data_IF_619483748453
#
_entry.id   IF_619483748453
#
_cell.length_a   1.000
_cell.length_b   1.000
_cell.length_c   1.000
_cell.angle_alpha   90.00
_cell.angle_beta   90.00
_cell.angle_gamma   90.00
#
_symmetry.space_group_name_H-M   'P 1'
#
loop_
_entity.id
_entity.type
_entity.pdbx_description
1 polymer ?
#
# COMPACT_ATOMS: atom_id res chain seq x y z
N UNK A 1 -29.11 0.72 -2.55
CA UNK A 1 -28.02 1.43 -1.79
C UNK A 1 -26.88 1.96 -2.80
N UNK A 2 -26.09 3.37 -2.78
CA UNK A 2 -25.13 3.33 -4.45
C UNK A 2 -23.94 2.72 -2.67
N UNK A 3 -23.10 1.47 -3.21
CA UNK A 3 -22.48 0.97 -2.43
C UNK A 3 -21.17 1.98 -2.48
N UNK A 4 -20.24 1.65 -1.77
CA UNK A 4 -18.60 2.34 -1.36
C UNK A 4 -17.58 1.18 -2.53
N UNK A 5 -16.86 2.02 -3.46
CA UNK A 5 -15.84 1.13 -4.11
C UNK A 5 -14.40 1.01 -3.32
N UNK A 6 -14.38 -0.28 -3.44
CA UNK A 6 -12.90 -0.81 -2.41
C UNK A 6 -12.30 -1.62 -3.76
N UNK A 7 -10.84 -1.06 -3.39
CA UNK A 7 -10.31 -1.61 -4.55
C UNK A 7 -8.77 -2.28 -3.82
N UNK A 8 -8.37 -3.59 -4.13
CA UNK A 8 -7.20 -4.22 -3.90
C UNK A 8 -6.60 -3.98 -5.57
N UNK A 9 -5.23 -3.86 -5.25
CA UNK A 9 -4.39 -3.88 -6.31
C UNK A 9 -2.83 -4.22 -5.89
N UNK A 10 -2.79 -5.44 -6.87
CA UNK A 10 -0.69 -5.97 -6.43
C UNK A 10 0.04 -5.73 -7.35
N UNK A 11 0.93 -4.88 -6.99
CA UNK A 11 1.96 -4.54 -8.13
C UNK A 11 2.94 -5.88 -8.68
N UNK A 12 3.00 -5.27 -10.47
CA UNK A 12 3.03 -6.25 -11.05
C UNK A 12 4.52 -6.60 -11.83
N UNK A 13 4.96 -5.81 -11.45
CA UNK A 13 6.71 -5.51 -11.96
C UNK A 13 7.20 -5.56 -11.22
N UNK A 14 8.78 -6.22 -11.14
CA UNK A 14 9.47 -6.51 -10.39
C UNK A 14 9.23 -7.43 -9.16
N UNK A 15 8.44 -8.15 -9.19
CA UNK A 15 7.75 -9.22 -8.21
C UNK A 15 7.95 -10.62 -9.07
N UNK A 16 8.96 -11.61 -8.43
CA UNK A 16 8.85 -12.80 -9.45
C UNK A 16 8.04 -14.20 -9.42
N UNK A 17 6.82 -13.44 -8.32
CA UNK A 17 5.77 -14.45 -8.02
C UNK A 17 4.35 -14.02 -7.97
N UNK A 18 4.45 -12.78 -8.99
CA UNK A 18 3.13 -11.76 -8.96
C UNK A 18 1.64 -12.49 -9.30
N UNK A 19 1.95 -13.29 -10.45
CA UNK A 19 0.90 -14.21 -10.90
C UNK A 19 0.24 -15.03 -9.42
N UNK A 20 1.41 -15.52 -8.44
CA UNK A 20 0.42 -16.03 -7.26
C UNK A 20 -0.15 -15.58 -6.55
N UNK A 21 0.66 -14.25 -6.38
CA UNK A 21 -0.28 -12.98 -5.60
C UNK A 21 -1.41 -12.33 -6.04
N UNK A 22 -1.62 -12.92 -7.26
CA UNK A 22 -3.00 -12.50 -7.64
C UNK A 22 -4.07 -12.92 -7.81
N UNK A 23 -3.40 -13.93 -7.68
CA UNK A 23 -4.52 -15.62 -7.83
C UNK A 23 -4.79 -15.96 -6.67
N UNK A 24 -4.13 -14.97 -5.25
CA UNK A 24 -4.13 -15.13 -4.15
C UNK A 24 -5.57 -14.57 -3.85
N UNK A 25 -5.01 -12.98 -4.15
CA UNK A 25 -6.21 -11.67 -3.52
C UNK A 25 -7.30 -11.89 -4.45
N UNK A 26 -7.31 -12.67 -5.66
CA UNK A 26 -8.94 -13.06 -6.58
C UNK A 26 -9.68 -14.03 -5.63
N UNK A 27 -8.89 -15.30 -5.31
CA UNK A 27 -9.45 -16.16 -4.50
C UNK A 27 -10.31 -15.32 -3.05
N UNK A 28 -9.33 -14.93 -1.90
CA UNK A 28 -9.59 -13.98 -1.06
C UNK A 28 -10.24 -12.69 -0.66
N UNK A 29 -10.15 -12.23 -2.57
CA UNK A 29 -11.61 -10.76 -2.33
C UNK A 29 -13.24 -11.08 -1.46
N UNK A 30 -13.50 -10.41 -0.61
CA UNK A 30 -14.75 -10.76 -0.47
C UNK A 30 -15.50 -9.74 -1.45
N UNK A 31 -17.00 -10.51 -1.68
CA UNK A 31 -17.97 -9.77 -2.68
C UNK A 31 -17.97 -8.28 -3.27
N UNK A 32 -17.60 -7.44 -2.15
CA UNK A 32 -17.53 -5.67 -2.19
C UNK A 32 -16.04 -4.96 -2.57
N UNK A 33 -15.23 -5.94 -3.39
CA UNK A 33 -13.97 -5.78 -3.30
C UNK A 33 -13.63 -5.83 -4.44
N UNK A 34 -13.14 -4.82 -5.18
CA UNK A 34 -12.62 -4.64 -6.87
C UNK A 34 -11.43 -5.30 -6.85
N UNK A 35 -10.39 -6.35 -7.83
CA UNK A 35 -9.16 -6.90 -7.73
C UNK A 35 -8.88 -5.93 -8.92
N UNK A 36 -7.58 -5.19 -8.97
CA UNK A 36 -7.19 -4.56 -10.01
C UNK A 36 -5.84 -5.58 -10.70
N UNK A 37 -5.55 -6.22 -11.66
CA UNK A 37 -5.16 -6.80 -12.01
C UNK A 37 -4.09 -6.03 -13.21
N UNK A 38 -2.16 -6.89 -13.04
CA UNK A 38 -1.65 -6.21 -13.74
C UNK A 38 -1.37 -4.92 -13.82
N UNK A 39 -1.44 -4.08 -12.75
CA UNK A 39 -1.01 -2.61 -12.79
C UNK A 39 0.58 -2.75 -12.40
N UNK A 40 1.51 -1.63 -13.29
CA UNK A 40 2.85 -2.17 -13.56
C UNK A 40 3.51 -0.27 -13.10
N UNK A 41 2.33 0.58 -13.18
CA UNK A 41 2.83 2.04 -12.69
C UNK A 41 1.47 2.58 -12.19
N UNK A 42 1.73 3.91 -11.39
CA UNK A 42 1.11 5.06 -10.96
C UNK A 42 -0.59 5.53 -11.99
N UNK A 43 -0.24 5.65 -13.37
CA UNK A 43 -0.62 6.12 -14.62
C UNK A 43 -1.62 4.85 -14.86
N UNK A 44 -1.17 3.47 -14.63
CA UNK A 44 -2.28 2.46 -15.16
C UNK A 44 -3.26 2.33 -14.00
N UNK A 45 -2.59 2.16 -12.78
CA UNK A 45 -3.83 2.30 -11.72
C UNK A 45 -4.48 3.40 -11.57
N UNK A 46 -4.17 4.61 -11.48
CA UNK A 46 -5.32 5.41 -11.93
C UNK A 46 -6.41 5.31 -12.89
N UNK A 47 -5.89 4.79 -14.23
CA UNK A 47 -6.78 4.57 -14.87
C UNK A 47 -8.33 3.51 -15.14
N UNK A 48 -7.43 2.47 -14.57
CA UNK A 48 -7.89 1.06 -13.89
C UNK A 48 -9.19 1.40 -12.91
N UNK A 49 -9.10 2.31 -12.01
CA UNK A 49 -9.46 2.92 -10.73
C UNK A 49 -10.47 3.48 -11.81
N UNK A 50 -10.44 4.63 -12.38
CA UNK A 50 -11.20 5.75 -13.32
C UNK A 50 -12.10 4.86 -14.11
N UNK A 51 -11.78 3.59 -14.81
CA UNK A 51 -12.74 3.11 -15.84
C UNK A 51 -13.65 2.34 -14.38
N UNK A 52 -13.15 1.80 -13.74
CA UNK A 52 -14.44 1.21 -12.50
C UNK A 52 -15.09 1.93 -12.08
N UNK A 53 -15.10 3.25 -11.37
CA UNK A 53 -15.65 4.11 -11.53
C UNK A 53 -16.88 4.85 -12.27
N UNK A 54 -16.64 4.67 -13.73
CA UNK A 54 -17.37 5.33 -14.79
C UNK A 54 -18.27 3.58 -15.38
N UNK A 55 -17.86 2.79 -14.57
CA UNK A 55 -18.37 1.60 -15.31
C UNK A 55 -19.69 0.73 -14.23
N UNK A 56 -19.50 1.44 -12.83
CA UNK A 56 -20.89 0.77 -11.95
C UNK A 56 -20.96 2.22 -11.28
N UNK A 57 -22.75 2.34 -11.82
CA UNK A 57 -22.58 3.89 -11.18
C UNK A 57 -23.39 4.01 -10.03
N UNK A 58 -23.23 2.52 -9.48
CA UNK A 58 -24.09 1.70 -8.12
C UNK A 58 -22.91 2.44 -6.93
N UNK A 59 -21.48 2.41 -7.36
CA UNK A 59 -20.12 2.54 -6.78
C UNK A 59 -19.92 3.63 -7.18
N UNK A 60 -19.91 5.13 -6.81
CA UNK A 60 -20.18 6.13 -7.07
C UNK A 60 -18.82 6.84 -6.63
N UNK A 61 -17.95 6.19 -5.40
CA UNK A 61 -16.65 6.86 -5.10
C UNK A 61 -15.84 5.76 -4.46
N UNK A 62 -14.37 6.39 -4.50
CA UNK A 62 -13.72 5.43 -4.03
C UNK A 62 -13.34 5.53 -2.62
N UNK A 63 -13.59 4.20 -1.81
CA UNK A 63 -13.82 4.28 -0.07
C UNK A 63 -12.03 3.49 0.27
N UNK A 64 -11.83 2.73 -0.03
CA UNK A 64 -10.76 1.83 0.43
C UNK A 64 -10.27 1.69 -1.36
N UNK A 65 -8.78 2.08 -1.23
CA UNK A 65 -7.37 1.70 -1.83
C UNK A 65 -6.11 1.03 -1.03
N UNK A 66 -6.33 -0.69 -1.42
CA UNK A 66 -5.12 -1.00 -1.16
C UNK A 66 -3.97 -1.36 -2.31
N UNK A 67 -2.62 -0.99 -1.85
CA UNK A 67 -1.50 -1.36 -2.88
C UNK A 67 -1.07 -2.29 -1.95
N UNK A 68 -0.64 -3.41 -2.58
CA UNK A 68 0.16 -4.56 -2.04
C UNK A 68 1.08 -4.91 -3.29
N UNK A 69 2.62 -4.68 -2.35
CA UNK A 69 3.60 -4.57 -3.00
C UNK A 69 4.72 -4.80 -2.10
N UNK A 70 6.14 -5.17 -2.33
CA UNK A 70 7.29 -5.25 -1.46
C UNK A 70 7.61 -3.90 -1.34
N UNK A 71 7.93 -3.65 -0.13
CA UNK A 71 7.83 -2.20 0.32
C UNK A 71 9.33 -1.97 1.74
N UNK A 72 9.48 -0.89 1.69
CA UNK A 72 10.19 -0.07 3.02
C UNK A 72 9.96 0.81 3.11
N UNK A 73 10.51 1.33 4.63
CA UNK A 73 10.05 3.01 4.94
C UNK A 73 10.10 3.83 3.73
N UNK A 74 10.67 4.02 3.08
CA UNK A 74 10.50 5.07 1.91
C UNK A 74 10.17 4.87 1.09
N UNK A 75 9.65 3.42 0.42
CA UNK A 75 9.20 3.46 -0.87
C UNK A 75 8.64 2.10 -0.92
N UNK A 76 7.33 1.88 -1.75
CA UNK A 76 6.77 0.41 -2.25
C UNK A 76 6.71 0.42 -3.53
N UNK A 77 7.76 -0.27 -4.23
CA UNK A 77 7.53 -0.21 -5.48
C UNK A 77 7.74 0.93 -6.17
N UNK A 78 7.03 1.10 -6.95
CA UNK A 78 6.78 2.33 -8.14
C UNK A 78 6.04 3.79 -7.19
N UNK A 79 5.87 3.81 -5.79
CA UNK A 79 6.12 4.74 -5.12
C UNK A 79 7.05 5.54 -4.66
N UNK A 80 7.83 6.20 -4.71
CA UNK A 80 8.80 5.98 -4.02
C UNK A 80 8.96 7.30 -2.96
N UNK A 81 9.88 7.72 -2.40
CA UNK A 81 9.77 9.11 -1.60
C UNK A 81 10.25 10.38 -2.81
N UNK A 82 10.77 10.09 -3.43
CA UNK A 82 11.32 11.09 -4.80
C UNK A 82 10.16 11.42 -5.86
N UNK A 83 9.04 10.49 -5.81
CA UNK A 83 8.07 10.96 -6.68
C UNK A 83 6.20 10.91 -6.32
N UNK A 84 6.78 10.75 -4.82
CA UNK A 84 5.10 11.00 -3.58
C UNK A 84 4.38 11.74 -3.98
N UNK A 85 4.95 13.47 -4.51
CA UNK A 85 4.12 14.06 -4.76
C UNK A 85 3.45 14.10 -6.10
N UNK A 86 3.92 13.41 -7.22
CA UNK A 86 2.99 12.80 -8.45
C UNK A 86 2.27 11.95 -8.06
N UNK A 87 2.25 10.69 -6.93
CA UNK A 87 1.50 9.98 -6.52
C UNK A 87 0.19 10.88 -6.06
N UNK A 88 0.53 11.78 -5.01
CA UNK A 88 0.03 12.39 -4.25
C UNK A 88 -1.61 13.13 -5.60
N UNK A 89 -0.82 14.06 -6.02
CA UNK A 89 -1.56 14.65 -7.41
C UNK A 89 -2.55 13.35 -8.26
N UNK A 90 -1.58 12.62 -8.77
CA UNK A 90 -2.34 11.33 -9.72
C UNK A 90 -3.94 10.79 -8.66
N UNK A 91 -3.43 10.64 -7.53
CA UNK A 91 -4.49 9.81 -6.96
C UNK A 91 -5.69 11.04 -6.48
N UNK A 92 -5.39 12.15 -6.39
CA UNK A 92 -6.05 13.47 -5.85
C UNK A 92 -7.13 13.85 -7.51
N UNK A 93 -6.87 13.53 -8.17
CA UNK A 93 -7.86 13.06 -9.68
C UNK A 93 -9.01 12.17 -9.64
N UNK A 94 -8.63 11.20 -8.83
CA UNK A 94 -10.27 10.08 -8.57
C UNK A 94 -11.34 10.17 -8.06
N UNK A 95 -12.60 10.38 -7.98
CA UNK A 95 -13.38 10.08 -7.50
C UNK A 95 -13.48 9.76 -5.99
N UNK A 96 -13.43 9.89 -4.71
CA UNK A 96 -13.19 9.52 -3.43
C UNK A 96 -14.28 10.23 -2.76
N UNK A 97 -14.56 8.85 -1.73
CA UNK A 97 -15.75 9.06 -1.03
C UNK A 97 -15.73 10.59 0.31
N UNK A 98 -15.95 10.74 0.73
CA UNK A 98 -15.98 11.75 1.90
C UNK A 98 -14.83 11.57 3.12
N UNK A 99 -14.73 10.31 3.44
CA UNK A 99 -13.82 9.47 4.12
C UNK A 99 -13.78 8.26 3.43
N UNK A 100 -12.22 7.96 3.30
CA UNK A 100 -11.54 7.07 2.85
C UNK A 100 -10.41 6.36 3.06
N UNK A 101 -9.88 5.55 3.05
CA UNK A 101 -8.50 4.78 3.26
C UNK A 101 -7.87 4.59 2.28
N UNK A 102 -6.15 4.54 2.33
CA UNK A 102 -5.46 3.93 1.94
C UNK A 102 -4.74 3.24 2.85
N UNK A 103 -4.71 1.91 1.75
CA UNK A 103 -3.08 0.57 2.70
C UNK A 103 -2.65 0.79 1.68
N UNK A 104 -1.10 0.66 2.19
CA UNK A 104 0.04 0.59 1.74
C UNK A 104 0.71 -0.80 2.37
N UNK A 105 0.29 -1.82 1.84
CA UNK A 105 0.44 -3.21 1.89
C UNK A 105 1.80 -4.14 1.41
N UNK A 106 2.84 -3.81 2.14
CA UNK A 106 4.04 -3.65 2.36
C UNK A 106 5.21 -3.69 3.29
N UNK A 107 6.02 -4.09 3.33
CA UNK A 107 6.39 -4.33 4.57
C UNK A 107 7.40 -2.75 5.26
N UNK A 108 7.07 -2.87 6.54
CA UNK A 108 7.49 -1.52 7.12
C UNK A 108 6.94 -0.21 6.65
N UNK A 109 6.42 0.21 5.73
CA UNK A 109 5.45 1.61 5.53
C UNK A 109 4.90 2.50 6.14
N UNK A 110 4.80 2.13 7.18
CA UNK A 110 4.51 3.00 8.32
C UNK A 110 5.87 3.21 9.20
N UNK A 111 6.87 2.78 8.92
CA UNK A 111 8.22 2.66 10.13
C UNK A 111 9.38 3.87 9.62
N UNK A 112 10.05 4.56 10.49
CA UNK A 112 11.20 5.65 10.04
C UNK A 112 12.02 5.14 9.86
N UNK A 113 12.49 5.37 8.45
CA UNK A 113 14.24 4.97 8.02
C UNK A 113 15.49 5.98 9.10
N UNK A 114 15.91 5.73 10.23
CA UNK A 114 17.01 6.13 10.81
C UNK A 114 18.08 6.00 10.65
N UNK A 115 18.43 5.80 9.22
CA UNK A 115 20.03 5.74 9.14
C UNK A 115 20.51 6.77 7.88
N UNK A 116 21.48 7.32 8.27
CA UNK A 116 22.30 8.32 7.50
C UNK A 116 22.82 8.10 6.25
N UNK A 117 22.01 8.11 5.05
CA UNK A 117 22.24 8.26 4.07
C UNK A 117 21.65 9.45 3.07
N UNK A 118 23.00 10.30 3.30
CA UNK A 118 22.77 11.91 2.37
C UNK A 118 21.17 12.67 2.32
N UNK A 119 20.42 12.88 2.80
CA UNK A 119 19.35 13.66 3.13
C UNK A 119 18.72 13.60 4.74
N UNK A 120 18.97 14.54 5.82
CA UNK A 120 18.37 14.06 7.04
C UNK A 120 16.74 14.64 6.95
N UNK A 121 16.55 15.52 5.96
CA UNK A 121 15.13 16.39 5.73
C UNK A 121 14.00 15.11 5.67
N UNK A 122 14.20 14.37 5.02
CA UNK A 122 12.96 13.39 4.68
C UNK A 122 13.19 11.89 4.72
N UNK A 123 13.39 11.56 5.97
CA UNK A 123 12.79 10.36 6.83
C UNK A 123 11.62 9.66 6.24
N UNK A 124 10.97 8.02 6.08
CA UNK A 124 10.21 7.43 6.14
C UNK A 124 8.95 8.12 7.52
N UNK A 125 8.02 7.54 7.32
CA UNK A 125 7.20 6.69 6.82
C UNK A 125 6.59 7.12 5.41
N UNK A 126 6.84 6.36 4.11
CA UNK A 126 6.31 6.60 2.85
C UNK A 126 4.67 6.64 2.90
N UNK A 127 4.17 5.92 3.77
CA UNK A 127 2.49 6.15 4.51
C UNK A 127 2.43 7.48 4.62
N UNK A 128 3.53 8.21 5.75
CA UNK A 128 2.68 9.76 5.65
C UNK A 128 3.55 10.61 4.93
N UNK A 129 4.27 10.29 4.12
CA UNK A 129 4.79 11.49 2.63
C UNK A 129 3.72 11.00 1.90
N UNK A 130 3.12 9.81 2.22
CA UNK A 130 1.66 10.11 0.94
C UNK A 130 0.21 10.66 1.29
N UNK A 131 0.55 10.40 2.72
CA UNK A 131 -0.59 11.38 3.76
C UNK A 131 -0.21 12.86 3.26
N UNK A 132 0.52 13.01 3.43
CA UNK A 132 0.76 14.82 3.10
C UNK A 132 0.42 15.02 1.68
N UNK A 133 1.25 14.24 0.80
CA UNK A 133 0.88 14.83 -0.30
C UNK A 133 -0.51 14.63 -1.19
N UNK A 134 -1.77 13.99 -0.60
CA UNK A 134 -2.95 13.97 -0.03
C UNK A 134 -3.22 15.05 0.33
N UNK A 135 -2.73 16.12 1.39
CA UNK A 135 -3.29 17.25 1.94
C UNK A 135 -4.56 17.44 1.77
N UNK A 136 -5.83 17.60 2.56
CA UNK A 136 -6.86 17.81 2.85
C UNK A 136 -7.17 19.27 2.53
N UNK A 137 -7.80 19.75 1.53
CA UNK A 137 -8.40 21.36 1.21
C UNK A 137 -9.65 21.43 0.75
N UNK A 138 -10.65 22.12 1.61
CA UNK A 138 -11.80 22.40 1.48
C UNK A 138 -12.39 22.87 -0.07
N UNK A 139 -11.04 23.78 -0.23
CA UNK A 139 -11.70 24.33 -1.40
C UNK A 139 -11.07 23.22 -2.95
N UNK A 140 -10.22 22.43 -2.51
CA UNK A 140 -9.82 21.97 -3.65
C UNK A 140 -9.68 20.30 -3.56
N UNK A 141 -9.68 19.93 -2.34
CA UNK A 141 -9.43 18.11 -1.80
C UNK A 141 -10.14 18.42 -0.83
N UNK A 142 -11.85 18.26 -0.72
CA UNK A 142 -12.23 18.23 0.29
C UNK A 142 -12.47 16.53 1.12
N UNK A 143 -11.85 16.04 0.90
CA UNK A 143 -11.81 14.37 0.96
C UNK A 143 -10.85 13.66 2.49
N UNK A 144 -11.53 13.76 3.40
CA UNK A 144 -10.61 12.74 4.73
C UNK A 144 -9.95 11.57 4.43
N UNK A 145 -8.77 11.50 4.09
CA UNK A 145 -8.08 10.57 3.53
C UNK A 145 -7.12 10.07 4.65
N UNK A 146 -6.99 8.68 5.61
CA UNK A 146 -6.34 7.88 6.20
C UNK A 146 -5.42 7.18 5.26
N UNK A 147 -4.39 7.05 5.53
CA UNK A 147 -3.06 6.67 4.64
C UNK A 147 -2.60 5.34 6.14
N UNK A 148 -2.61 4.09 5.71
CA UNK A 148 -1.74 3.45 6.69
C UNK A 148 -0.67 2.34 6.04
N UNK A 149 0.04 2.72 7.07
CA UNK A 149 1.49 1.71 6.14
C UNK A 149 1.68 0.95 7.44
N UNK A 150 2.31 -0.15 7.40
CA UNK A 150 2.49 -1.73 8.31
C UNK A 150 3.32 -1.31 9.22
N UNK A 151 3.37 -2.17 10.48
CA UNK A 151 4.53 -1.69 11.69
C UNK A 151 5.37 -2.88 11.65
N UNK A 152 6.05 -3.75 10.45
CA UNK A 152 6.92 -4.76 10.36
C UNK A 152 6.61 -5.24 9.14
N UNK A 153 7.36 -6.61 9.00
CA UNK A 153 7.76 -7.20 8.22
C UNK A 153 6.01 -7.71 7.56
N UNK A 154 5.35 -7.28 6.44
CA UNK A 154 3.51 -7.80 6.35
C UNK A 154 3.90 -8.57 5.76
N UNK A 155 2.46 -9.83 5.81
CA UNK A 155 1.84 -10.90 5.10
C UNK A 155 0.89 -10.52 5.36
N UNK A 156 0.18 -11.28 4.31
CA UNK A 156 -1.64 -10.82 4.01
C UNK A 156 -1.53 -9.37 3.55
N UNK A 157 -3.29 -8.88 2.98
CA UNK A 157 -3.44 -7.81 3.08
C UNK A 157 -4.81 -7.23 4.26
N UNK A 158 -5.25 -6.08 4.12
CA UNK A 158 -6.15 -5.75 4.79
C UNK A 158 -7.02 -6.17 4.62
N UNK A 159 -7.26 -6.11 2.76
CA UNK A 159 -8.59 -6.87 2.44
C UNK A 159 -9.07 -8.09 3.12
N UNK A 160 -7.62 -9.40 2.91
CA UNK A 160 -8.09 -10.16 3.28
C UNK A 160 -8.37 -10.64 4.89
N UNK A 161 -8.11 -9.60 5.32
CA UNK A 161 -8.28 -9.66 6.82
C UNK A 161 -7.35 -10.48 8.11
N UNK A 162 -6.47 -11.12 7.03
CA UNK A 162 -5.59 -12.17 7.54
C UNK A 162 -3.91 -11.06 7.70
N UNK A 163 -3.73 -10.21 7.95
CA UNK A 163 -2.97 -9.26 7.90
C UNK A 163 -1.97 -9.64 9.29
N UNK A 164 -0.75 -9.98 9.11
CA UNK A 164 0.82 -10.20 10.35
C UNK A 164 1.56 -9.84 10.33
N UNK A 165 2.42 -8.61 11.36
CA UNK A 165 3.58 -8.67 10.93
C UNK A 165 4.49 -9.27 11.69
N UNK A 166 5.70 -9.91 11.60
CA UNK A 166 6.87 -10.23 12.57
C UNK A 166 7.91 -9.63 12.51
N UNK A 167 8.49 -9.22 13.56
CA UNK A 167 9.64 -8.20 13.59
C UNK A 167 10.80 -8.88 12.96
N UNK A 168 11.12 -9.90 12.73
CA UNK A 168 12.04 -10.52 12.17
C UNK A 168 11.66 -11.97 11.18
N UNK A 169 12.74 -11.87 10.04
CA UNK A 169 12.47 -13.26 9.14
C UNK A 169 13.63 -14.03 8.82
N UNK A 170 13.38 -15.11 8.15
CA UNK A 170 14.26 -15.79 7.48
C UNK A 170 13.71 -15.78 6.36
N UNK A 171 14.45 -15.39 4.72
CA UNK A 171 14.18 -15.54 3.18
C UNK A 171 15.16 -16.44 3.20
N UNK A 172 14.67 -17.72 2.32
CA UNK A 172 14.93 -18.80 2.17
C UNK A 172 15.29 -18.71 0.49
N UNK A 173 15.93 -18.36 -0.29
CA UNK A 173 16.34 -18.26 -1.70
C UNK A 173 16.40 -19.66 -2.17
N UNK A 174 16.19 -20.32 -2.61
CA UNK A 174 16.40 -21.84 -3.72
C UNK A 174 16.82 -21.95 -4.51
N UNK A 175 16.99 -20.39 -5.42
CA UNK A 175 17.28 -19.83 -6.60
C UNK A 175 18.53 -20.67 -7.16
N UNK A 176 18.69 -22.00 -8.11
CA UNK A 176 19.60 -22.44 -8.51
C UNK A 176 20.48 -23.42 -8.02
N UNK A 177 20.51 -24.08 -7.52
CA UNK A 177 20.76 -24.83 -6.10
C UNK A 177 21.23 -25.97 -5.82
N UNK A 178 22.16 -26.92 -6.53
CA UNK A 178 23.12 -27.69 -5.77
C UNK A 178 24.38 -27.35 -5.11
N UNK A 179 23.92 -27.08 -3.70
CA UNK A 179 22.84 -26.89 -2.86
C UNK A 179 22.83 -25.27 -2.55
N UNK A 180 23.08 -24.51 -3.12
CA UNK A 180 23.11 -22.99 -2.55
C UNK A 180 21.57 -22.67 -1.96
N UNK A 181 21.20 -23.41 -0.72
CA UNK A 181 19.96 -22.32 -0.59
C UNK A 181 20.58 -21.13 0.22
N UNK A 182 20.25 -19.81 -0.03
CA UNK A 182 20.74 -18.49 0.45
C UNK A 182 19.59 -18.11 1.44
N UNK A 183 20.32 -18.04 2.33
CA UNK A 183 19.60 -17.95 4.04
C UNK A 183 19.81 -16.30 4.33
N UNK A 184 18.69 -15.26 3.93
CA UNK A 184 18.72 -14.11 4.57
C UNK A 184 18.34 -13.88 5.60
N UNK A 185 18.91 -13.48 6.65
CA UNK A 185 17.80 -13.14 7.96
C UNK A 185 17.86 -11.42 7.47
N UNK A 186 16.53 -11.16 7.98
CA UNK A 186 16.23 -9.79 8.09
C UNK A 186 15.94 -9.74 9.62
N UNK A 187 17.02 -8.84 10.26
CA UNK A 187 16.78 -8.65 11.56
C UNK A 187 15.11 -7.45 11.68
N UNK A 188 14.92 -6.95 13.10
CA UNK A 188 14.04 -6.47 13.48
C UNK A 188 14.07 -5.03 13.07
N UNK A 189 13.50 -4.32 12.39
CA UNK A 189 13.37 -2.93 12.00
C UNK A 189 13.02 -1.97 12.77
N UNK A 190 13.82 -0.92 13.46
CA UNK A 190 13.60 -0.22 14.62
C UNK A 190 12.18 0.14 14.15
N UNK A 191 11.74 -0.03 15.56
CA UNK A 191 10.12 0.50 15.77
C UNK A 191 8.93 -0.47 15.69
N UNK A 192 9.70 -1.64 15.10
CA UNK A 192 8.82 -3.07 14.35
C UNK A 192 8.06 -3.58 15.18
N UNK A 193 7.09 -4.57 14.68
CA UNK A 193 6.71 -4.99 16.59
C UNK A 193 5.70 -6.46 15.57
N UNK A 194 5.64 -7.33 15.99
CA UNK A 194 5.04 -8.47 15.99
C UNK A 194 3.52 -8.02 16.53
N UNK A 195 2.59 -8.44 15.16
CA UNK A 195 0.92 -7.30 15.34
C UNK A 195 0.42 -8.42 14.00
N UNK A 196 -0.76 -8.49 14.61
CA UNK A 196 -2.43 -9.20 13.97
C UNK A 196 -2.89 -8.13 13.78
N UNK A 197 -4.18 -8.42 12.38
CA UNK A 197 -5.08 -7.76 12.14
C UNK A 197 -5.10 -6.03 12.28
N UNK A 198 -5.99 -5.02 12.59
CA UNK A 198 -5.98 -3.73 12.62
C UNK A 198 -4.58 -3.38 13.73
N UNK A 199 -3.97 -4.20 14.07
CA UNK A 199 -2.96 -3.70 15.53
C UNK A 199 -1.67 -3.53 14.42
N UNK A 200 -1.74 -4.16 13.19
CA UNK A 200 -0.32 -4.57 12.01
C UNK A 200 -0.89 -2.64 11.13
N UNK A 201 -1.73 -1.73 11.32
CA UNK A 201 -1.83 -0.53 10.41
C UNK A 201 -1.16 0.60 11.41
N UNK A 202 -0.38 1.64 11.12
CA UNK A 202 -0.19 2.70 11.52
C UNK A 202 -0.77 3.97 10.67
N UNK A 203 -1.69 4.78 11.66
CA UNK A 203 -2.75 5.82 10.82
C UNK A 203 -2.11 6.90 10.28
N UNK A 204 -1.98 7.41 9.52
CA UNK A 204 -1.66 8.94 8.85
C UNK A 204 -2.81 9.44 8.22
N UNK A 205 -3.65 10.43 8.58
CA UNK A 205 -4.32 11.62 8.37
C UNK A 205 -3.57 12.61 7.30
N UNK A 206 -4.10 12.76 6.29
CA UNK A 206 -4.30 13.90 5.53
C UNK A 206 -4.30 15.07 5.48
N UNK A 207 -4.03 15.52 7.04
CA UNK A 207 -4.67 17.12 7.42
C UNK A 207 -5.05 16.98 8.63
N UNK A 208 -5.54 18.64 9.08
CA UNK A 208 -6.43 18.74 10.56
C UNK A 208 -7.87 18.69 10.22
N UNK A 209 -8.83 17.41 10.46
CA UNK A 209 -9.97 17.41 10.24
C UNK A 209 -10.32 16.69 11.51
#
# INVERSE_FOLDING_TARGET
MASELNVVAPYTQEWDDYLSEEARLVRNAPSNWEVILGYDNRADLVDKIRTLQSIDPDHPCLKTLEIDAHANPISINDLSRTDVASWGTALKTLVWCDEASVYLSGCNTGLTRNSASTNPAVIGPIAKLLADALAYDPATFAHKIIVYGSNGYLSGTHMEGSEETVDSFTEYNFAWAIPPVTKTFWPKFPGGSNASGNAVWIPFKNGNW
#
